data_IF_520651125338
#
_entry.id   IF_520651125338
#
_cell.length_a   1.000
_cell.length_b   1.000
_cell.length_c   1.000
_cell.angle_alpha   90.00
_cell.angle_beta   90.00
_cell.angle_gamma   90.00
#
_symmetry.space_group_name_H-M   'P 1'
#
loop_
_entity.id
_entity.type
_entity.pdbx_description
1 polymer ?
#
# COMPACT_ATOMS: atom_id res chain seq x y z
N UNK A 1 56.12 43.13 -14.60
CA UNK A 1 54.96 43.79 -15.48
C UNK A 1 55.01 42.86 -16.47
N UNK A 2 54.02 42.45 -16.85
CA UNK A 2 52.95 42.12 -18.34
C UNK A 2 53.78 40.95 -19.08
N UNK A 3 54.04 40.07 -19.13
CA UNK A 3 54.08 38.76 -20.07
C UNK A 3 53.06 38.20 -20.17
N UNK A 4 52.52 38.65 -21.29
CA UNK A 4 51.49 37.67 -22.24
C UNK A 4 52.16 36.30 -22.71
N UNK A 5 52.23 35.16 -22.39
CA UNK A 5 52.09 34.30 -23.22
C UNK A 5 51.30 33.16 -23.93
N UNK A 6 50.54 33.13 -25.20
CA UNK A 6 50.70 31.48 -25.80
C UNK A 6 49.29 31.17 -25.80
N UNK A 7 48.30 31.27 -26.73
CA UNK A 7 47.51 30.53 -26.52
C UNK A 7 48.21 29.19 -27.63
N UNK A 8 47.83 27.94 -27.07
CA UNK A 8 47.93 26.52 -28.10
C UNK A 8 46.61 26.46 -27.94
N UNK A 9 45.81 25.48 -29.06
CA UNK A 9 46.26 25.20 -30.01
C UNK A 9 45.91 23.86 -30.10
N UNK A 10 45.09 22.85 -29.62
CA UNK A 10 44.66 21.76 -30.25
C UNK A 10 43.24 21.52 -30.38
N UNK A 11 43.00 21.46 -31.71
CA UNK A 11 41.33 20.81 -32.94
C UNK A 11 41.77 19.10 -32.62
N UNK A 12 40.91 18.09 -31.96
CA UNK A 12 40.70 16.96 -32.06
C UNK A 12 39.12 16.61 -32.18
N UNK A 13 39.34 16.58 -33.56
CA UNK A 13 38.32 15.84 -34.52
C UNK A 13 38.57 14.17 -34.48
N UNK A 14 37.58 14.09 -33.20
CA UNK A 14 36.96 12.46 -33.47
C UNK A 14 36.17 12.03 -34.75
N UNK A 15 36.67 11.53 -35.58
CA UNK A 15 36.61 10.97 -36.58
C UNK A 15 35.06 10.15 -35.82
N UNK A 16 33.76 10.69 -37.07
CA UNK A 16 32.41 9.51 -37.18
C UNK A 16 33.21 8.05 -37.89
N UNK A 17 33.72 6.53 -37.12
CA UNK A 17 33.79 5.23 -37.22
C UNK A 17 32.57 4.49 -37.48
N UNK A 18 31.29 4.56 -38.50
CA UNK A 18 30.40 3.54 -38.51
C UNK A 18 30.83 2.20 -38.80
N UNK A 19 31.38 1.14 -37.63
CA UNK A 19 31.27 0.01 -37.71
C UNK A 19 29.80 -0.81 -37.97
N UNK A 20 29.57 -1.32 -38.88
CA UNK A 20 28.29 -2.15 -38.77
C UNK A 20 28.56 -3.23 -38.56
N UNK A 21 28.00 -4.11 -37.33
CA UNK A 21 28.07 -5.35 -37.28
C UNK A 21 26.34 -5.73 -36.96
N UNK A 22 26.57 -5.88 -38.68
CA UNK A 22 24.71 -7.00 -38.94
C UNK A 22 25.27 -7.98 -38.41
N UNK A 23 24.39 -7.87 -37.45
CA UNK A 23 23.77 -9.88 -36.93
C UNK A 23 22.81 -9.94 -36.79
N UNK A 24 21.42 -9.80 -37.85
CA UNK A 24 20.11 -10.06 -38.20
C UNK A 24 20.23 -11.31 -37.88
N UNK A 25 19.93 -11.88 -36.69
CA UNK A 25 19.40 -13.22 -37.17
C UNK A 25 18.03 -13.14 -36.86
N UNK A 26 17.54 -13.59 -37.68
CA UNK A 26 15.48 -13.75 -37.89
C UNK A 26 15.48 -14.25 -36.43
N UNK A 27 14.41 -13.47 -35.81
CA UNK A 27 13.27 -13.41 -34.75
C UNK A 27 12.55 -15.33 -35.15
N UNK A 28 12.81 -15.97 -35.12
CA UNK A 28 11.63 -17.50 -35.41
C UNK A 28 10.85 -16.84 -34.09
N UNK A 29 9.73 -16.74 -35.13
CA UNK A 29 7.89 -16.54 -34.83
C UNK A 29 8.05 -18.40 -34.90
N UNK A 30 7.37 -18.37 -33.31
CA UNK A 30 6.85 -19.34 -32.97
C UNK A 30 5.01 -19.28 -33.28
N UNK A 31 4.76 -19.92 -34.71
CA UNK A 31 3.11 -19.30 -34.76
C UNK A 31 2.47 -20.15 -33.27
N UNK A 32 1.65 -18.89 -33.07
CA UNK A 32 0.67 -19.55 -31.83
C UNK A 32 -0.19 -20.58 -32.65
N UNK A 33 -0.81 -21.59 -31.73
CA UNK A 33 -1.88 -22.33 -32.12
C UNK A 33 -3.09 -21.45 -32.33
N UNK A 34 -3.85 -21.60 -33.90
CA UNK A 34 -4.96 -20.69 -33.96
C UNK A 34 -6.00 -21.66 -33.19
N UNK A 35 -6.83 -20.79 -32.42
CA UNK A 35 -8.11 -21.27 -31.59
C UNK A 35 -9.48 -21.28 -32.84
N UNK A 36 -9.29 -22.04 -33.70
CA UNK A 36 -10.30 -22.47 -34.31
C UNK A 36 -11.97 -21.98 -34.23
N UNK A 37 -13.22 -21.05 -34.24
CA UNK A 37 -14.29 -21.24 -33.58
C UNK A 37 -14.80 -22.14 -33.88
N UNK A 38 -15.27 -23.06 -33.23
CA UNK A 38 -15.91 -24.34 -32.53
C UNK A 38 -17.38 -23.79 -33.11
N UNK A 39 -18.37 -24.50 -34.08
CA UNK A 39 -19.65 -24.41 -34.36
C UNK A 39 -20.96 -24.66 -33.30
N UNK A 40 -21.79 -24.06 -33.21
CA UNK A 40 -22.84 -23.77 -32.15
C UNK A 40 -23.13 -25.15 -32.20
N UNK A 41 -23.44 -25.72 -31.34
CA UNK A 41 -24.58 -26.64 -31.20
C UNK A 41 -26.07 -26.63 -30.93
N UNK A 42 -27.54 -26.82 -31.43
CA UNK A 42 -28.79 -26.17 -31.01
C UNK A 42 -29.05 -26.62 -29.46
N UNK A 43 -30.06 -25.86 -29.27
CA UNK A 43 -30.46 -26.34 -27.69
C UNK A 43 -31.27 -27.92 -28.08
N UNK A 44 -31.09 -28.63 -26.96
CA UNK A 44 -32.19 -29.64 -26.64
C UNK A 44 -33.15 -29.29 -26.27
N UNK A 45 -34.54 -29.47 -26.43
CA UNK A 45 -35.59 -29.23 -25.29
C UNK A 45 -35.18 -30.23 -24.33
N UNK A 46 -36.16 -29.86 -23.05
CA UNK A 46 -36.11 -29.93 -21.82
C UNK A 46 -37.08 -31.37 -21.81
N UNK A 47 -36.83 -32.63 -21.32
CA UNK A 47 -37.36 -33.89 -20.28
C UNK A 47 -37.45 -33.45 -18.76
N UNK A 48 -38.82 -33.94 -17.92
CA UNK A 48 -38.90 -33.76 -16.70
C UNK A 48 -38.15 -34.93 -16.14
N UNK A 49 -37.97 -34.28 -15.08
CA UNK A 49 -37.21 -35.33 -13.60
C UNK A 49 -38.23 -36.15 -13.58
N UNK A 50 -37.53 -37.80 -13.62
CA UNK A 50 -38.74 -38.85 -12.71
C UNK A 50 -38.25 -39.13 -11.67
N UNK A 51 -39.45 -39.57 -10.61
CA UNK A 51 -39.74 -39.55 -9.29
C UNK A 51 -38.62 -40.78 -8.47
N UNK A 52 -38.70 -39.95 -7.13
CA UNK A 52 -37.06 -40.88 -6.41
C UNK A 52 -36.96 -42.49 -6.50
N UNK A 53 -35.86 -42.77 -6.30
CA UNK A 53 -35.78 -44.02 -5.62
C UNK A 53 -34.41 -43.85 -4.82
N UNK A 54 -34.08 -44.39 -3.41
CA UNK A 54 -32.56 -44.52 -2.58
C UNK A 54 -31.91 -45.49 -3.17
N UNK A 55 -30.70 -45.08 -3.55
CA UNK A 55 -29.47 -45.72 -3.50
C UNK A 55 -28.47 -45.95 -2.07
N UNK A 56 -27.82 -47.21 -2.18
CA UNK A 56 -26.88 -47.66 -0.43
C UNK A 56 -26.06 -46.76 -0.94
N UNK A 57 -25.10 -46.23 0.54
CA UNK A 57 -24.55 -45.20 0.47
C UNK A 57 -22.84 -46.32 0.73
N UNK A 58 -21.91 -45.54 0.32
CA UNK A 58 -20.15 -45.84 0.23
C UNK A 58 -20.00 -44.12 1.12
N UNK A 59 -18.67 -45.22 2.06
CA UNK A 59 -18.20 -44.32 3.07
C UNK A 59 -17.58 -43.43 3.24
N UNK A 60 -18.27 -42.38 4.02
CA UNK A 60 -16.86 -41.09 3.89
C UNK A 60 -15.78 -41.05 4.03
N UNK A 61 -14.68 -40.47 3.52
CA UNK A 61 -13.00 -39.64 3.98
C UNK A 61 -13.51 -39.84 5.11
N UNK A 62 -12.35 -39.08 5.99
CA UNK A 62 -12.50 -38.12 7.20
C UNK A 62 -12.65 -37.10 6.85
N UNK A 63 -13.51 -35.95 6.89
CA UNK A 63 -13.76 -34.67 6.42
C UNK A 63 -12.89 -33.74 7.21
N UNK A 64 -12.40 -32.75 7.01
CA UNK A 64 -11.94 -31.26 8.25
C UNK A 64 -13.23 -30.78 8.63
N UNK A 65 -13.28 -30.71 9.95
CA UNK A 65 -14.86 -30.08 10.74
C UNK A 65 -14.85 -28.83 10.00
N UNK A 66 -16.21 -28.60 9.24
CA UNK A 66 -16.71 -27.73 8.92
C UNK A 66 -16.81 -26.64 9.74
N UNK A 67 -16.49 -25.15 9.51
CA UNK A 67 -15.97 -23.77 10.38
C UNK A 67 -17.47 -23.77 11.00
N UNK A 68 -17.19 -24.08 12.25
CA UNK A 68 -18.76 -23.61 13.14
C UNK A 68 -18.67 -21.93 13.35
N UNK A 69 -20.02 -22.16 13.14
CA UNK A 69 -20.56 -20.64 13.05
C UNK A 69 -19.56 -19.80 13.21
N UNK A 70 -19.47 -18.21 11.93
CA UNK A 70 -18.55 -17.28 12.23
C UNK A 70 -19.52 -16.52 13.54
N UNK A 71 -18.87 -15.93 14.48
CA UNK A 71 -19.09 -15.08 15.25
C UNK A 71 -19.53 -14.18 14.97
N UNK A 72 -20.56 -13.56 15.82
CA UNK A 72 -21.28 -11.73 14.98
C UNK A 72 -19.92 -10.91 15.04
N UNK A 73 -19.97 -9.95 14.29
CA UNK A 73 -18.86 -9.24 14.19
C UNK A 73 -18.64 -8.77 15.79
N UNK A 74 -17.38 -8.36 16.14
CA UNK A 74 -17.19 -8.16 17.71
C UNK A 74 -18.10 -6.42 17.97
N UNK A 75 -18.71 -6.91 18.35
CA UNK A 75 -19.61 -5.47 19.23
C UNK A 75 -19.01 -5.03 20.35
N UNK A 76 -17.62 -4.68 20.46
CA UNK A 76 -16.46 -4.48 21.28
C UNK A 76 -15.35 -3.83 20.86
N UNK A 77 -14.92 -3.20 19.80
CA UNK A 77 -13.73 -3.01 19.81
C UNK A 77 -13.67 -1.50 20.47
N UNK A 78 -12.98 -1.54 21.75
CA UNK A 78 -12.65 -0.17 22.18
C UNK A 78 -12.50 0.98 21.32
N UNK A 79 -13.14 2.06 21.69
CA UNK A 79 -13.51 3.10 20.78
C UNK A 79 -11.87 3.70 20.53
N UNK A 80 -11.80 3.43 18.88
CA UNK A 80 -10.32 4.67 18.45
C UNK A 80 -10.30 5.46 19.64
N UNK A 81 -9.00 5.72 20.61
CA UNK A 81 -8.55 6.90 20.78
C UNK A 81 -9.20 7.95 20.26
N UNK A 82 -10.38 8.77 20.68
CA UNK A 82 -10.59 9.98 19.88
C UNK A 82 -9.26 10.66 20.37
N UNK A 83 -9.39 12.08 19.48
CA UNK A 83 -8.14 13.03 19.70
C UNK A 83 -8.90 14.02 20.57
N UNK A 84 -8.41 14.85 21.25
CA UNK A 84 -8.18 16.14 22.30
C UNK A 84 -9.05 16.90 21.26
N UNK A 85 -9.92 17.76 21.56
CA UNK A 85 -10.45 18.76 20.86
C UNK A 85 -10.06 19.39 20.13
N UNK A 86 -9.20 19.66 18.98
CA UNK A 86 -8.28 20.44 18.52
C UNK A 86 -8.95 22.10 19.05
N UNK A 87 -7.67 22.76 19.09
CA UNK A 87 -8.18 24.23 19.58
C UNK A 87 -8.35 25.10 18.52
N UNK A 88 -9.10 26.31 18.48
CA UNK A 88 -9.65 27.04 17.76
C UNK A 88 -8.27 27.31 16.27
N UNK A 89 -8.47 27.55 15.07
CA UNK A 89 -7.13 27.54 14.15
C UNK A 89 -7.92 28.65 13.28
N UNK A 90 -6.86 29.11 12.82
CA UNK A 90 -7.45 30.11 11.87
C UNK A 90 -7.53 29.37 10.36
N UNK A 91 -8.51 29.90 9.39
CA UNK A 91 -8.87 29.36 8.15
C UNK A 91 -7.60 28.85 7.49
N UNK A 92 -7.78 28.03 6.54
CA UNK A 92 -6.91 27.18 5.59
C UNK A 92 -7.22 27.47 4.17
N UNK A 93 -6.99 28.36 3.38
CA UNK A 93 -7.86 28.26 2.24
C UNK A 93 -6.46 28.22 0.89
N UNK A 94 -5.32 27.84 1.28
CA UNK A 94 -4.54 26.73 0.28
C UNK A 94 -4.41 25.61 1.00
N UNK A 95 -4.87 24.83 1.23
CA UNK A 95 -4.11 23.64 1.54
C UNK A 95 -3.56 22.36 0.55
N UNK A 96 -2.64 22.09 0.62
CA UNK A 96 -2.64 20.96 -0.65
C UNK A 96 -2.80 19.82 -0.68
N UNK A 97 -3.30 19.00 0.39
CA UNK A 97 -4.39 17.74 0.52
C UNK A 97 -5.70 18.56 -0.04
N UNK A 98 -5.81 19.10 0.47
CA UNK A 98 -7.32 19.85 -0.70
C UNK A 98 -7.51 19.82 -2.17
N UNK A 99 -6.21 20.35 -2.03
CA UNK A 99 -5.74 20.80 -3.82
C UNK A 99 -5.27 19.63 -4.79
N UNK A 100 -5.04 18.52 -3.67
CA UNK A 100 -4.46 16.91 -4.32
C UNK A 100 -3.40 17.31 -4.99
N UNK A 101 -2.41 18.25 -4.23
CA UNK A 101 -0.95 18.59 -4.85
C UNK A 101 0.16 17.26 -4.64
N UNK A 102 0.05 16.64 -5.86
CA UNK A 102 1.02 15.27 -5.89
C UNK A 102 2.23 15.51 -5.73
N UNK A 103 3.14 16.65 -5.34
CA UNK A 103 4.35 16.99 -5.23
C UNK A 103 4.40 16.95 -4.07
N UNK A 104 3.76 17.96 -3.03
CA UNK A 104 3.47 18.22 -2.02
C UNK A 104 3.05 16.70 -0.68
N UNK A 105 2.19 15.60 -1.19
CA UNK A 105 2.22 14.14 -1.04
C UNK A 105 3.60 13.16 -1.17
N UNK A 106 4.07 13.55 -2.10
CA UNK A 106 5.68 12.37 -2.75
C UNK A 106 6.74 13.08 -1.45
N UNK A 107 6.59 14.36 -1.23
CA UNK A 107 7.27 14.67 -0.49
C UNK A 107 7.17 14.80 0.87
N UNK A 108 5.72 14.59 1.25
CA UNK A 108 5.25 13.88 2.61
C UNK A 108 5.70 12.66 2.96
N UNK A 109 5.29 11.71 1.85
CA UNK A 109 5.71 10.10 1.92
C UNK A 109 7.35 10.21 2.02
N UNK A 110 8.27 10.68 1.74
CA UNK A 110 9.65 10.73 1.82
C UNK A 110 10.10 11.49 3.42
N UNK A 111 9.39 12.02 3.88
CA UNK A 111 9.30 12.77 5.14
C UNK A 111 9.08 11.69 6.23
N UNK A 112 7.94 10.66 5.74
CA UNK A 112 7.28 9.73 7.17
C UNK A 112 8.14 8.95 7.01
N UNK A 113 8.38 8.05 5.62
CA UNK A 113 9.89 7.06 5.25
C UNK A 113 11.10 7.21 6.29
N UNK A 114 11.70 8.48 6.22
CA UNK A 114 12.20 9.03 6.87
C UNK A 114 12.54 8.79 8.99
N UNK A 115 11.42 9.42 8.97
CA UNK A 115 10.81 9.03 10.38
C UNK A 115 10.77 7.92 11.38
N UNK A 116 10.34 6.93 9.58
CA UNK A 116 10.01 5.60 10.35
C UNK A 116 11.50 4.93 9.95
N UNK A 117 12.32 5.21 9.31
CA UNK A 117 13.82 4.52 9.42
C UNK A 117 14.30 4.63 10.73
N UNK A 118 14.46 6.31 10.91
CA UNK A 118 15.05 6.75 12.71
C UNK A 118 14.72 6.35 13.26
N UNK A 119 13.10 5.74 13.69
CA UNK A 119 12.52 5.38 14.73
C UNK A 119 12.81 3.73 14.35
N UNK A 120 13.52 3.18 13.47
CA UNK A 120 13.76 1.53 14.04
C UNK A 120 15.15 1.39 15.09
N UNK A 121 15.26 -0.05 15.33
CA UNK A 121 16.63 -0.42 15.87
C UNK A 121 17.85 -0.46 14.99
N UNK A 122 18.90 -0.47 15.63
CA UNK A 122 20.38 -0.23 14.69
C UNK A 122 20.45 -0.99 13.66
N UNK A 123 19.80 -2.68 14.43
CA UNK A 123 20.31 -3.56 13.26
C UNK A 123 19.47 -3.47 12.01
N UNK A 124 17.88 -3.15 12.47
CA UNK A 124 16.87 -2.77 11.50
C UNK A 124 16.96 -1.54 10.47
N UNK A 125 17.42 -0.92 10.80
CA UNK A 125 17.89 0.35 10.27
C UNK A 125 18.70 0.34 9.49
N UNK A 126 20.32 -0.17 10.03
CA UNK A 126 21.20 -0.62 9.15
C UNK A 126 20.98 -1.63 7.71
N UNK A 127 19.67 -1.96 7.52
CA UNK A 127 19.49 -3.34 6.73
C UNK A 127 18.67 -2.24 5.65
N UNK A 128 17.51 -0.85 6.23
CA UNK A 128 16.77 -0.25 5.10
C UNK A 128 17.51 1.12 4.86
N UNK A 129 18.34 2.17 5.71
CA UNK A 129 18.53 2.91 5.45
C UNK A 129 18.94 3.51 3.98
N UNK A 130 19.34 2.40 2.89
CA UNK A 130 19.01 2.98 1.62
C UNK A 130 18.69 2.78 0.78
N UNK A 131 17.33 1.73 1.21
CA UNK A 131 16.61 1.30 0.66
C UNK A 131 15.47 2.80 -0.07
N UNK A 132 15.82 3.18 -1.69
CA UNK A 132 14.63 4.51 -1.37
C UNK A 132 13.37 3.79 -1.90
N UNK A 133 12.38 4.98 -1.83
CA UNK A 133 11.16 4.83 -1.56
C UNK A 133 11.15 5.53 -3.62
N UNK A 134 10.44 4.91 -4.15
CA UNK A 134 10.11 5.53 -5.18
C UNK A 134 8.64 5.77 -5.73
N UNK A 135 8.58 6.29 -6.70
CA UNK A 135 7.25 7.03 -6.76
C UNK A 135 6.43 6.26 -8.12
N UNK A 136 5.67 5.57 -7.94
CA UNK A 136 4.93 4.48 -9.28
C UNK A 136 3.85 5.90 -9.78
N UNK A 137 4.17 6.46 -10.50
CA UNK A 137 3.25 7.51 -11.49
C UNK A 137 1.62 6.74 -12.28
N UNK A 138 2.20 5.49 -12.61
CA UNK A 138 1.02 4.66 -13.07
C UNK A 138 -0.39 4.99 -12.47
N UNK A 139 -0.76 5.63 -14.01
CA UNK A 139 -2.23 6.13 -13.84
C UNK A 139 -3.17 5.08 -13.83
N UNK A 140 -4.27 5.00 -11.80
CA UNK A 140 -5.04 4.87 -11.76
C UNK A 140 -4.35 3.29 -10.99
N UNK A 141 -2.95 3.24 -10.84
CA UNK A 141 -2.67 2.35 -9.96
C UNK A 141 -2.76 2.88 -7.82
N UNK A 142 -3.16 1.95 -7.29
CA UNK A 142 -3.30 2.46 -5.74
C UNK A 142 -2.84 1.08 -5.89
N UNK A 143 -1.32 1.36 -4.96
CA UNK A 143 -0.78 0.54 -4.37
C UNK A 143 0.45 0.95 -3.81
N UNK A 144 0.95 0.44 -3.17
CA UNK A 144 2.32 0.38 -2.38
C UNK A 144 3.40 -1.00 -2.24
N UNK A 145 5.07 -1.26 -2.51
CA UNK A 145 5.16 -2.72 -2.58
C UNK A 145 6.59 -2.88 -1.93
N UNK A 146 6.86 -3.53 -1.38
CA UNK A 146 8.59 -3.64 -1.38
C UNK A 146 8.71 -4.54 -2.37
N UNK A 147 10.15 -4.59 -3.08
CA UNK A 147 10.54 -4.96 -4.34
C UNK A 147 11.97 -5.26 -3.86
N UNK A 148 12.74 -6.49 -4.82
CA UNK A 148 13.93 -6.93 -4.98
C UNK A 148 14.16 -6.69 -6.48
N UNK A 149 14.70 -5.87 -6.83
CA UNK A 149 15.46 -5.99 -8.54
C UNK A 149 16.86 -6.21 -8.43
N UNK A 150 17.33 -7.28 -8.91
CA UNK A 150 19.01 -7.38 -9.23
C UNK A 150 20.05 -7.73 -8.35
N UNK A 151 19.17 -8.17 -6.76
CA UNK A 151 19.64 -8.20 -5.69
C UNK A 151 19.66 -6.76 -5.27
N UNK A 152 18.90 -5.38 -5.32
CA UNK A 152 18.69 -4.29 -4.85
C UNK A 152 17.37 -4.60 -4.41
N UNK A 153 16.59 -3.45 -3.18
CA UNK A 153 16.20 -3.41 -2.26
C UNK A 153 15.26 -2.04 -2.89
N UNK A 154 13.73 -1.58 -3.02
CA UNK A 154 13.41 -0.48 -2.73
C UNK A 154 11.77 -0.91 -2.67
N UNK A 155 11.55 0.54 -2.03
CA UNK A 155 10.08 0.47 -2.19
C UNK A 155 9.37 1.46 -2.93
N UNK A 156 8.28 1.25 -3.57
CA UNK A 156 7.54 1.73 -4.29
C UNK A 156 5.94 2.46 -3.55
N UNK A 157 5.91 3.50 -3.88
CA UNK A 157 4.44 4.09 -3.60
C UNK A 157 3.62 4.80 -5.02
N UNK A 158 2.17 4.42 -5.18
CA UNK A 158 1.79 5.40 -6.02
C UNK A 158 0.95 6.56 -6.29
N UNK A 159 0.75 7.44 -6.95
CA UNK A 159 0.37 8.56 -6.82
C UNK A 159 -1.17 7.92 -6.71
N UNK A 160 -1.96 7.19 -7.37
CA UNK A 160 -3.39 6.27 -6.89
C UNK A 160 -3.33 6.38 -5.37
N UNK A 161 -2.34 6.15 -4.99
CA UNK A 161 -2.72 5.49 -3.02
C UNK A 161 -2.34 6.93 -2.72
N UNK A 162 -1.51 8.11 -2.53
CA UNK A 162 -1.09 9.10 -2.42
C UNK A 162 -2.77 10.34 -2.36
N UNK A 163 -3.17 10.12 -3.61
CA UNK A 163 -4.47 10.78 -3.63
C UNK A 163 -5.90 9.98 -3.15
N UNK A 164 -5.74 8.79 -2.96
CA UNK A 164 -6.83 8.22 -1.99
C UNK A 164 -6.86 8.24 -0.50
N UNK A 165 -5.30 8.72 -0.11
CA UNK A 165 -4.87 8.52 1.18
C UNK A 165 -5.23 10.03 1.52
N UNK A 166 -5.16 10.65 0.94
CA UNK A 166 -5.78 12.48 1.09
C UNK A 166 -7.01 12.47 1.02
N UNK A 167 -7.59 12.35 0.24
CA UNK A 167 -9.13 12.03 -0.03
C UNK A 167 -9.60 11.59 1.41
N UNK A 168 -9.54 10.24 1.54
CA UNK A 168 -9.32 9.54 3.32
C UNK A 168 -9.73 10.82 4.40
N UNK A 169 -8.04 10.82 4.57
CA UNK A 169 -7.90 12.21 5.02
C UNK A 169 -8.79 12.81 5.79
N UNK A 170 -9.16 13.80 4.47
CA UNK A 170 -9.73 15.09 4.12
C UNK A 170 -11.15 14.59 4.79
N UNK A 171 -12.05 13.77 4.16
CA UNK A 171 -13.37 12.90 4.57
C UNK A 171 -12.75 12.40 5.78
N UNK A 172 -12.77 11.92 6.38
CA UNK A 172 -12.25 11.73 7.76
C UNK A 172 -12.36 12.69 8.71
N UNK A 173 -11.38 13.70 8.33
CA UNK A 173 -11.42 14.64 9.00
C UNK A 173 -12.53 15.56 9.79
N UNK A 174 -13.08 15.81 8.36
CA UNK A 174 -14.45 16.13 8.64
C UNK A 174 -15.89 15.52 9.17
N UNK A 175 -15.45 14.46 9.17
CA UNK A 175 -16.31 13.69 9.94
C UNK A 175 -16.01 14.12 11.74
N UNK A 176 -14.72 14.27 11.99
CA UNK A 176 -14.10 14.31 13.32
C UNK A 176 -14.68 15.57 14.00
N UNK A 177 -14.45 16.38 13.00
CA UNK A 177 -14.37 17.99 13.58
C UNK A 177 -15.91 18.29 13.57
N UNK A 178 -16.48 17.90 12.50
CA UNK A 178 -18.07 18.21 12.05
C UNK A 178 -19.14 17.95 12.46
N UNK A 179 -18.72 16.05 12.72
CA UNK A 179 -19.97 15.37 12.85
C UNK A 179 -20.63 14.50 11.73
N UNK A 180 -20.00 14.88 10.18
CA UNK A 180 -20.27 14.58 8.97
C UNK A 180 -20.62 12.96 8.80
N UNK A 181 -20.84 12.59 7.72
CA UNK A 181 -20.66 11.23 7.28
C UNK A 181 -20.08 11.49 5.65
N UNK A 182 -18.85 11.96 5.77
CA UNK A 182 -17.94 12.33 4.38
C UNK A 182 -17.39 10.93 3.79
N UNK A 183 -16.71 10.52 4.79
CA UNK A 183 -15.95 9.50 5.01
C UNK A 183 -16.96 8.13 3.98
N UNK A 184 -18.39 7.65 4.66
CA UNK A 184 -19.14 7.03 4.20
C UNK A 184 -19.32 7.68 2.71
N UNK A 185 -19.89 9.06 2.60
CA UNK A 185 -20.57 9.50 1.21
C UNK A 185 -19.21 9.08 0.25
N UNK A 186 -17.62 9.45 0.42
CA UNK A 186 -16.58 9.38 -0.17
C UNK A 186 -16.73 7.95 -0.69
N UNK A 187 -16.54 6.72 0.16
CA UNK A 187 -16.24 5.61 -0.04
C UNK A 187 -17.78 5.05 -1.17
N UNK A 188 -19.39 5.55 -0.82
CA UNK A 188 -19.89 5.46 -2.34
C UNK A 188 -19.80 6.12 -3.54
N UNK A 189 -18.87 7.18 -3.28
CA UNK A 189 -18.79 7.87 -4.42
C UNK A 189 -17.53 7.25 -5.10
N UNK A 190 -16.44 6.14 -4.49
CA UNK A 190 -15.35 6.03 -5.18
C UNK A 190 -16.33 4.49 -5.63
N UNK A 191 -17.16 3.87 -5.18
CA UNK A 191 -17.56 2.57 -5.35
C UNK A 191 -18.53 2.68 -6.45
N UNK A 192 -19.32 3.97 -6.58
CA UNK A 192 -19.97 4.16 -7.88
C UNK A 192 -19.45 4.24 -9.32
N UNK A 193 -18.47 5.30 -9.43
CA UNK A 193 -17.80 5.73 -10.21
C UNK A 193 -16.07 5.34 -10.57
N UNK A 194 -15.76 4.74 -9.93
CA UNK A 194 -14.31 4.56 -10.15
C UNK A 194 -14.48 3.08 -10.70
N UNK A 195 -13.40 3.73 -11.72
CA UNK A 195 -13.07 2.19 -12.70
C UNK A 195 -12.01 1.57 -12.58
N UNK A 196 -11.55 0.40 -13.13
CA UNK A 196 -10.36 0.03 -13.12
C UNK A 196 -9.30 0.59 -14.34
N UNK A 197 -8.08 0.85 -13.87
CA UNK A 197 -7.10 1.54 -14.57
C UNK A 197 -7.12 2.85 -15.63
N UNK A 198 -8.16 3.83 -14.51
CA UNK A 198 -8.44 4.74 -14.69
C UNK A 198 -7.63 5.48 -14.00
N UNK A 199 -7.74 7.23 -14.24
CA UNK A 199 -7.65 7.80 -13.20
C UNK A 199 -8.53 8.16 -12.04
N UNK A 200 -7.97 8.42 -10.78
CA UNK A 200 -8.95 8.60 -9.36
C UNK A 200 -9.83 9.68 -9.69
N UNK A 201 -11.00 8.79 -9.57
CA UNK A 201 -11.98 9.77 -9.91
C UNK A 201 -11.84 10.87 -8.13
N UNK A 202 -12.40 12.19 -8.61
CA UNK A 202 -12.27 12.78 -7.66
C UNK A 202 -13.56 13.58 -7.12
N UNK A 203 -13.56 13.85 -5.66
CA UNK A 203 -15.41 14.57 -5.43
C UNK A 203 -15.74 15.91 -6.62
N UNK A 204 -16.44 15.93 -7.19
CA UNK A 204 -17.39 16.87 -7.59
C UNK A 204 -17.00 18.13 -6.59
N UNK A 205 -17.72 19.64 -7.20
CA UNK A 205 -17.22 20.43 -6.39
C UNK A 205 -18.77 20.55 -5.57
N UNK A 206 -18.61 21.30 -3.97
CA UNK A 206 -20.18 21.25 -3.45
C UNK A 206 -19.85 19.45 -2.58
N UNK A 207 -18.99 18.63 -2.88
CA UNK A 207 -18.96 17.42 -2.37
C UNK A 207 -18.87 17.87 -0.94
N UNK A 208 -17.45 18.76 -0.72
CA UNK A 208 -16.93 18.97 0.27
C UNK A 208 -18.12 20.59 1.01
N UNK A 209 -18.36 20.62 2.09
CA UNK A 209 -18.74 22.27 2.69
C UNK A 209 -17.58 23.13 2.32
N UNK A 210 -17.45 23.90 1.74
CA UNK A 210 -16.39 25.16 1.51
C UNK A 210 -16.14 25.79 3.31
N UNK A 211 -16.93 26.27 3.90
CA UNK A 211 -16.31 26.75 5.26
C UNK A 211 -15.99 25.90 6.12
N UNK A 212 -16.33 24.37 6.07
CA UNK A 212 -15.93 23.62 6.84
C UNK A 212 -14.35 22.95 6.34
N UNK A 213 -14.34 22.90 4.78
CA UNK A 213 -13.47 22.47 4.20
C UNK A 213 -11.77 23.09 4.26
N UNK A 214 -11.97 24.41 4.72
CA UNK A 214 -11.37 25.34 5.25
C UNK A 214 -10.91 25.47 6.50
N UNK A 215 -11.64 24.69 7.64
CA UNK A 215 -11.76 25.27 8.65
C UNK A 215 -10.04 25.03 9.45
N UNK A 216 -9.36 25.72 10.20
CA UNK A 216 -7.59 25.41 10.53
C UNK A 216 -7.71 23.91 11.02
N UNK A 217 -9.12 23.49 12.00
CA UNK A 217 -9.08 22.41 12.80
C UNK A 217 -9.01 21.07 12.05
N UNK A 218 -10.18 21.10 10.80
CA UNK A 218 -9.82 20.09 10.03
C UNK A 218 -8.90 19.64 9.14
N UNK A 219 -7.87 21.14 8.91
CA UNK A 219 -7.23 20.87 7.70
C UNK A 219 -5.83 20.39 9.00
N UNK A 220 -5.57 20.76 9.65
CA UNK A 220 -4.69 19.85 10.87
C UNK A 220 -5.09 18.22 11.59
N UNK A 221 -6.08 18.22 11.46
CA UNK A 221 -6.65 16.65 11.47
C UNK A 221 -6.06 15.64 10.30
N UNK A 222 -6.77 16.32 8.94
CA UNK A 222 -6.64 15.60 8.17
C UNK A 222 -5.02 15.50 7.67
N UNK A 223 -3.97 16.42 7.97
CA UNK A 223 -2.92 16.29 7.98
C UNK A 223 -2.27 15.33 9.03
N UNK A 224 -2.54 15.20 9.74
CA UNK A 224 -2.30 13.92 10.76
C UNK A 224 -3.23 12.73 10.69
N UNK A 225 -4.08 12.76 10.24
CA UNK A 225 -4.22 10.82 9.47
C UNK A 225 -3.77 10.81 7.86
N UNK A 226 -3.27 11.81 7.38
CA UNK A 226 -2.75 11.48 6.01
C UNK A 226 -1.68 11.03 6.35
N UNK A 227 -0.05 11.49 7.42
CA UNK A 227 0.70 10.92 8.41
C UNK A 227 0.50 9.75 8.14
N UNK A 228 -0.68 9.44 9.23
CA UNK A 228 -0.84 8.23 9.99
C UNK A 228 -1.02 7.04 9.01
N UNK A 229 -1.48 6.94 7.95
CA UNK A 229 -1.45 6.04 6.77
C UNK A 229 -0.57 6.01 6.26
N UNK A 230 0.20 7.17 5.50
CA UNK A 230 1.45 6.94 5.01
C UNK A 230 2.79 5.92 5.97
N UNK A 231 2.17 6.49 7.26
CA UNK A 231 3.30 5.69 8.33
C UNK A 231 2.73 4.04 8.31
N UNK A 232 1.57 3.73 8.09
CA UNK A 232 1.70 2.44 8.26
C UNK A 232 1.78 1.92 6.85
N UNK A 233 1.19 2.37 5.61
CA UNK A 233 1.40 1.61 4.40
C UNK A 233 3.31 1.35 4.55
N UNK A 234 3.83 2.86 4.26
CA UNK A 234 5.56 2.57 3.95
C UNK A 234 6.07 1.76 5.44
N UNK A 235 5.51 1.75 7.08
CA UNK A 235 6.09 1.11 8.03
C UNK A 235 6.39 -0.58 7.71
N UNK A 236 4.85 -0.86 6.80
CA UNK A 236 4.38 -2.30 6.34
C UNK A 236 5.71 -2.52 4.78
N UNK A 237 5.80 -2.15 4.37
CA UNK A 237 6.51 -2.30 3.18
C UNK A 237 7.54 -2.14 3.82
N UNK A 238 8.00 -1.73 4.47
CA UNK A 238 9.82 -1.27 5.45
C UNK A 238 9.96 -2.78 5.76
N UNK A 239 8.80 -3.31 6.78
CA UNK A 239 9.10 -4.42 7.28
C UNK A 239 9.49 -5.76 6.38
N UNK A 240 8.92 -5.57 4.85
CA UNK A 240 9.10 -6.25 4.27
C UNK A 240 10.84 -6.54 3.78
N UNK A 241 11.54 -5.34 4.04
CA UNK A 241 12.85 -5.65 3.63
C UNK A 241 13.29 -6.33 5.11
N UNK A 242 13.22 -5.31 6.21
CA UNK A 242 14.54 -5.51 7.65
C UNK A 242 13.84 -7.11 8.06
N UNK A 243 12.52 -7.84 7.97
CA UNK A 243 12.44 -9.27 8.15
C UNK A 243 12.50 -9.60 6.99
N UNK A 244 13.37 -9.63 5.80
CA UNK A 244 14.39 -10.55 5.15
C UNK A 244 13.20 -10.89 3.98
N UNK A 245 11.99 -10.54 3.91
CA UNK A 245 10.96 -11.17 3.26
C UNK A 245 11.07 -10.98 1.68
N UNK A 246 11.66 -9.91 1.33
CA UNK A 246 12.24 -9.68 0.09
C UNK A 246 13.08 -10.14 -0.68
N UNK A 247 13.93 -10.58 0.28
CA UNK A 247 15.54 -11.39 0.19
C UNK A 247 16.40 -10.61 -0.30
N UNK A 248 16.48 -8.86 -0.27
CA UNK A 248 17.65 -7.98 -0.72
C UNK A 248 18.08 -6.72 0.33
N UNK A 249 17.14 -6.77 1.21
CA UNK A 249 17.72 -5.69 1.89
C UNK A 249 18.81 -6.53 3.08
N UNK A 250 20.00 -5.28 3.20
CA UNK A 250 20.89 -5.83 4.04
C UNK A 250 22.03 -4.42 4.08
N UNK A 251 22.89 -4.57 4.93
CA UNK A 251 24.11 -3.47 5.42
C UNK A 251 24.85 -3.29 4.12
N UNK A 252 24.98 -3.84 2.89
CA UNK A 252 25.66 -3.94 2.08
C UNK A 252 24.46 -3.78 0.32
N UNK A 253 23.15 -3.45 0.85
CA UNK A 253 22.46 -2.88 -0.68
C UNK A 253 22.56 -1.96 -1.37
N UNK A 254 22.82 -2.69 -2.78
CA UNK A 254 23.43 -1.52 -3.35
C UNK A 254 22.71 -0.51 -3.91
N UNK A 255 23.49 0.46 -4.04
CA UNK A 255 22.36 1.85 -4.75
C UNK A 255 21.19 1.46 -6.30
N UNK A 256 20.26 1.47 -6.28
CA UNK A 256 19.00 1.21 -6.88
C UNK A 256 19.58 2.52 -8.19
N UNK A 257 20.04 1.86 -9.57
CA UNK A 257 20.19 2.75 -10.69
C UNK A 257 18.89 3.59 -11.49
N UNK A 258 19.00 4.26 -12.38
CA UNK A 258 17.62 4.93 -13.00
C UNK A 258 16.84 3.95 -13.81
N UNK A 259 17.64 2.75 -14.23
CA UNK A 259 17.28 1.99 -14.83
C UNK A 259 17.11 0.71 -14.64
N UNK A 260 16.78 0.68 -13.08
CA UNK A 260 16.47 -0.55 -12.14
C UNK A 260 15.08 0.51 -11.78
N UNK A 261 14.33 1.48 -11.90
CA UNK A 261 13.46 2.21 -11.63
C UNK A 261 12.36 1.99 -12.63
N UNK A 262 12.78 1.94 -13.63
CA UNK A 262 12.27 1.74 -14.70
C UNK A 262 11.46 0.49 -15.15
N UNK A 263 11.88 -0.99 -14.13
CA UNK A 263 11.73 -2.00 -14.42
C UNK A 263 10.72 -1.82 -12.74
N UNK A 264 10.90 -1.46 -12.33
CA UNK A 264 9.41 -1.43 -11.16
C UNK A 264 8.42 -1.37 -11.22
N UNK A 265 7.97 -0.65 -12.30
CA UNK A 265 6.54 -0.12 -12.44
C UNK A 265 5.86 -1.35 -13.26
N UNK A 266 6.54 -2.46 -13.72
CA UNK A 266 6.26 -3.15 -14.51
C UNK A 266 5.65 -5.15 -14.26
N UNK A 267 6.50 -4.87 -12.16
CA UNK A 267 6.05 -6.22 -12.08
C UNK A 267 5.36 -5.70 -10.88
N UNK A 268 4.06 -6.26 -10.07
CA UNK A 268 3.76 -6.79 -8.97
C UNK A 268 4.11 -7.95 -8.24
N UNK A 269 4.66 -7.88 -7.27
CA UNK A 269 5.25 -8.71 -6.69
C UNK A 269 4.18 -9.70 -6.50
N UNK A 270 4.38 -11.53 -6.67
CA UNK A 270 3.52 -12.50 -5.86
C UNK A 270 3.25 -12.11 -4.09
N UNK A 271 2.00 -12.18 -4.21
CA UNK A 271 1.20 -12.24 -3.10
C UNK A 271 2.20 -12.88 -1.96
N UNK A 272 2.89 -12.33 -1.03
CA UNK A 272 3.57 -12.91 0.00
C UNK A 272 2.78 -14.01 0.55
N UNK A 273 3.70 -14.79 1.50
CA UNK A 273 2.91 -16.07 2.20
C UNK A 273 2.36 -15.13 3.51
N UNK A 274 0.91 -15.43 3.80
CA UNK A 274 0.38 -15.22 4.76
C UNK A 274 1.28 -14.92 6.41
N UNK A 275 2.43 -15.46 6.51
CA UNK A 275 3.23 -15.46 7.68
C UNK A 275 3.66 -13.85 7.37
N UNK A 276 4.59 -13.68 6.27
CA UNK A 276 5.04 -12.50 5.80
C UNK A 276 4.56 -11.26 5.79
N UNK A 277 2.73 -11.23 5.66
CA UNK A 277 2.03 -10.30 5.99
C UNK A 277 1.96 -10.25 7.06
N UNK A 278 1.71 -11.31 8.10
CA UNK A 278 1.63 -11.24 9.79
C UNK A 278 2.49 -10.29 10.34
N UNK A 279 3.30 -10.80 10.03
CA UNK A 279 4.97 -10.19 10.41
C UNK A 279 5.33 -8.37 9.85
N UNK A 280 4.85 -8.25 8.81
CA UNK A 280 5.03 -6.90 8.37
C UNK A 280 3.82 -6.12 9.22
N UNK A 281 2.55 -6.49 8.92
CA UNK A 281 1.85 -6.20 9.71
C UNK A 281 1.98 -5.63 11.09
N UNK A 282 2.44 -6.49 11.70
CA UNK A 282 2.78 -5.98 13.16
C UNK A 282 3.82 -5.11 13.62
N UNK A 283 4.68 -5.54 12.54
CA UNK A 283 6.55 -4.64 12.42
C UNK A 283 6.43 -3.33 12.06
N UNK A 284 5.35 -3.11 11.15
CA UNK A 284 5.10 -1.97 10.21
C UNK A 284 4.12 -1.09 11.64
N UNK A 285 3.21 -1.62 12.19
CA UNK A 285 2.26 -1.09 13.46
C UNK A 285 3.76 -0.75 14.47
N UNK A 286 4.16 -1.15 15.02
CA UNK A 286 5.05 -1.25 16.25
C UNK A 286 6.20 0.13 15.58
N UNK A 287 6.62 0.03 14.05
CA UNK A 287 7.50 0.99 13.74
C UNK A 287 6.76 2.24 13.46
N UNK A 288 5.19 2.45 13.28
CA UNK A 288 4.81 3.93 12.85
C UNK A 288 4.43 4.26 14.36
N UNK A 289 4.29 3.62 15.40
CA UNK A 289 4.13 4.11 17.01
C UNK A 289 5.18 4.60 18.07
N UNK A 290 6.38 3.57 17.29
CA UNK A 290 7.90 3.98 17.87
C UNK A 290 8.28 5.44 17.19
N UNK A 291 7.63 5.63 15.37
CA UNK A 291 7.70 6.88 15.25
C UNK A 291 7.02 7.85 15.74
N UNK A 292 5.60 7.81 16.09
CA UNK A 292 4.80 8.38 16.23
C UNK A 292 5.02 9.49 17.33
N UNK A 293 5.39 8.23 18.41
CA UNK A 293 5.93 8.57 20.04
C UNK A 293 7.32 9.51 19.96
N UNK A 294 8.34 9.63 19.03
CA UNK A 294 9.50 10.60 18.64
C UNK A 294 8.99 11.96 18.30
N UNK A 295 7.99 12.34 17.68
CA UNK A 295 7.43 13.56 17.27
C UNK A 295 7.12 14.61 18.22
N UNK A 296 7.51 15.14 18.15
CA UNK A 296 7.10 16.84 19.29
C UNK A 296 5.82 17.68 18.84
N UNK A 297 5.25 17.12 18.17
CA UNK A 297 3.84 17.23 17.59
C UNK A 297 2.94 15.69 17.81
N UNK A 298 1.93 16.22 16.65
CA UNK A 298 1.06 14.94 17.01
C UNK A 298 1.62 13.95 17.39
N UNK A 299 1.78 12.76 18.45
CA UNK A 299 1.80 11.45 18.15
C UNK A 299 1.29 10.62 17.49
N UNK A 300 1.70 9.76 16.07
CA UNK A 300 0.70 9.22 15.56
C UNK A 300 0.27 7.59 16.16
N UNK A 301 -1.31 7.50 15.73
CA UNK A 301 -1.44 6.18 16.38
C UNK A 301 -2.13 5.11 15.04
N UNK A 302 -2.52 4.13 15.36
CA UNK A 302 -3.11 2.56 14.57
C UNK A 302 -4.51 3.14 14.08
N UNK A 303 -4.63 4.34 14.15
CA UNK A 303 -5.94 5.40 13.27
C UNK A 303 -5.32 5.78 12.16
N UNK A 304 -4.48 5.75 11.79
CA UNK A 304 -4.47 5.85 9.62
C UNK A 304 -3.99 4.60 9.31
N UNK A 305 -3.93 3.45 10.02
CA UNK A 305 -3.77 1.57 9.95
C UNK A 305 -4.57 0.99 9.57
N UNK A 306 -6.01 1.74 10.86
CA UNK A 306 -7.86 1.36 10.50
C UNK A 306 -8.15 1.75 9.41
N UNK A 307 -8.26 3.31 9.22
CA UNK A 307 -8.60 4.02 8.50
C UNK A 307 -8.35 3.02 6.73
N UNK A 308 -7.79 3.33 6.53
CA UNK A 308 -6.99 2.47 5.33
C UNK A 308 -7.76 1.11 5.37
N UNK A 309 -6.78 0.70 6.08
CA UNK A 309 -7.92 -0.79 5.74
C UNK A 309 -9.59 -1.04 5.98
N UNK A 310 -10.09 -0.03 6.83
CA UNK A 310 -11.50 0.10 6.48
C UNK A 310 -12.05 0.45 5.51
N UNK A 311 -11.48 1.37 4.51
CA UNK A 311 -11.00 1.22 3.22
C UNK A 311 -11.37 0.28 2.15
N UNK A 312 -10.62 -0.25 2.50
CA UNK A 312 -10.22 -1.62 1.48
C UNK A 312 -11.61 -2.79 1.87
N UNK A 313 -11.54 -2.34 3.01
CA UNK A 313 -12.74 -3.50 3.42
C UNK A 313 -14.36 -3.48 2.92
N UNK A 314 -14.74 -2.00 3.28
CA UNK A 314 -15.41 -0.89 2.95
C UNK A 314 -15.68 -1.44 1.12
N UNK A 315 -15.07 -1.11 0.34
CA UNK A 315 -15.05 -1.25 -0.88
C UNK A 315 -15.45 -2.95 -1.43
N UNK A 316 -14.80 -3.95 -0.95
CA UNK A 316 -14.64 -5.05 -1.04
C UNK A 316 -16.18 -5.44 -0.54
N UNK A 317 -16.70 -5.13 0.31
CA UNK A 317 -18.35 -5.67 0.99
C UNK A 317 -18.90 -4.92 0.11
N UNK A 318 -18.92 -3.71 -0.87
CA UNK A 318 -20.04 -2.67 -1.38
C UNK A 318 -19.84 -2.38 -2.89
N UNK A 319 -18.65 -3.60 -3.67
CA UNK A 319 -18.51 -3.58 -4.68
C UNK A 319 -18.49 -5.28 -4.96
N UNK A 320 -18.75 -5.71 -6.47
CA UNK A 320 -18.56 -6.77 -7.08
C UNK A 320 -17.15 -7.06 -6.57
N UNK A 321 -16.70 -8.42 -6.65
CA UNK A 321 -15.59 -8.56 -6.38
C UNK A 321 -14.15 -8.03 -7.62
N UNK A 322 -15.29 -7.80 -9.09
CA UNK A 322 -14.53 -7.82 -9.93
C UNK A 322 -14.73 -6.05 -10.51
N UNK A 323 -15.14 -5.46 -9.59
CA UNK A 323 -15.58 -3.74 -10.15
C UNK A 323 -14.45 -2.96 -9.52
N UNK A 324 -13.99 -3.24 -8.42
CA UNK A 324 -12.59 -2.44 -8.03
C UNK A 324 -11.88 -2.93 -7.39
N UNK A 325 -10.70 -3.75 -7.92
CA UNK A 325 -9.44 -3.95 -8.11
C UNK A 325 -8.36 -3.01 -8.23
N UNK A 326 -7.93 -2.19 -6.56
CA UNK A 326 -7.18 -1.57 -6.47
C UNK A 326 -5.30 -2.76 -6.23
N UNK A 327 -4.35 -2.45 -6.94
CA UNK A 327 -3.10 -3.17 -6.66
C UNK A 327 -3.08 -3.74 -5.27
N UNK A 328 -3.35 -3.04 -4.27
CA UNK A 328 -3.11 -3.11 -3.04
C UNK A 328 -4.18 -4.43 -2.50
N UNK A 329 -5.39 -4.59 -3.30
CA UNK A 329 -5.88 -5.55 -2.62
C UNK A 329 -5.51 -7.29 -3.45
N UNK A 330 -4.51 -7.19 -4.24
CA UNK A 330 -4.18 -7.91 -5.05
C UNK A 330 -3.27 -8.60 -4.65
N UNK A 331 -2.52 -7.67 -4.05
CA UNK A 331 -1.06 -7.95 -3.42
C UNK A 331 -1.40 -8.14 -2.18
N UNK A 332 -1.61 -7.94 -0.92
CA UNK A 332 -1.92 -8.08 0.40
C UNK A 332 -3.10 -8.79 0.98
N UNK A 333 -3.16 -9.31 2.32
CA UNK A 333 -4.16 -10.52 2.55
C UNK A 333 -5.63 -9.44 2.74
N UNK A 334 -6.73 -9.84 3.00
CA UNK A 334 -7.94 -9.25 2.87
C UNK A 334 -8.06 -8.45 4.40
N UNK A 335 -8.49 -7.35 4.45
CA UNK A 335 -8.56 -6.52 5.65
C UNK A 335 -8.91 -7.07 6.39
N UNK A 336 -10.16 -7.80 6.43
CA UNK A 336 -10.68 -8.33 7.69
C UNK A 336 -10.20 -9.03 8.60
N UNK A 337 -8.61 -9.57 8.11
CA UNK A 337 -8.03 -10.62 8.81
C UNK A 337 -6.72 -9.44 9.39
N UNK A 338 -6.31 -8.67 8.61
CA UNK A 338 -5.44 -7.55 9.22
C UNK A 338 -5.49 -6.75 10.44
N UNK A 339 -6.76 -6.53 10.20
CA UNK A 339 -7.70 -5.25 11.45
C UNK A 339 -7.13 -5.76 12.68
N UNK A 340 -7.48 -7.29 13.01
CA UNK A 340 -7.53 -7.67 14.35
C UNK A 340 -5.98 -7.46 14.79
N UNK A 341 -4.93 -7.90 14.02
CA UNK A 341 -3.84 -7.68 14.07
C UNK A 341 -3.40 -6.15 14.50
N UNK A 342 -3.12 -5.30 13.69
CA UNK A 342 -3.22 -4.18 13.90
C UNK A 342 -3.30 -3.54 15.02
N UNK A 343 -4.98 -4.05 15.76
CA UNK A 343 -5.61 -3.33 16.74
C UNK A 343 -4.71 -4.35 18.28
N UNK A 344 -4.49 -5.59 18.10
CA UNK A 344 -3.36 -5.94 18.72
C UNK A 344 -2.27 -5.61 18.84
N UNK A 345 -1.51 -5.60 18.09
CA UNK A 345 -0.44 -5.02 17.81
C UNK A 345 -0.43 -3.47 18.67
N UNK A 346 -1.08 -2.89 17.97
CA UNK A 346 -1.06 -1.42 18.98
C UNK A 346 -1.60 -1.06 20.49
N UNK A 347 -2.43 -2.29 20.78
CA UNK A 347 -2.82 -2.83 22.45
C UNK A 347 -1.52 -2.63 22.32
N UNK A 348 -0.62 -3.78 22.68
CA UNK A 348 0.59 -4.69 23.23
C UNK A 348 1.37 -3.55 22.81
N UNK A 349 1.81 -2.58 22.35
CA UNK A 349 2.91 -1.66 22.09
C UNK A 349 2.21 -0.42 23.32
N UNK A 350 1.21 -0.25 23.87
CA UNK A 350 0.97 0.24 24.87
C UNK A 350 0.78 -0.14 26.30
N UNK A 351 0.57 -1.45 26.40
CA UNK A 351 0.75 -2.07 27.37
C UNK A 351 2.32 -2.41 27.73
N UNK A 352 3.18 -2.46 27.02
CA UNK A 352 4.13 -2.12 27.36
C UNK A 352 5.32 -1.07 27.63
N UNK A 353 4.66 0.13 27.17
CA UNK A 353 4.68 1.02 27.34
C UNK A 353 6.00 1.99 26.03
N UNK A 354 5.62 1.36 25.01
CA UNK A 354 6.51 1.66 23.90
C UNK A 354 7.52 0.68 23.66
N UNK A 355 7.91 -0.38 24.58
CA UNK A 355 8.71 -1.04 24.04
C UNK A 355 8.33 -2.14 23.29
N UNK A 356 8.92 -2.02 21.91
CA UNK A 356 8.67 -3.44 20.81
C UNK A 356 8.65 -4.56 21.49
N UNK A 357 7.42 -5.99 21.73
CA UNK A 357 7.37 -6.65 22.15
C UNK A 357 8.41 -7.39 21.06
N UNK A 358 9.27 -8.06 20.87
CA UNK A 358 9.10 -9.47 19.78
C UNK A 358 8.14 -10.25 19.91
N UNK A 359 7.32 -10.36 18.34
CA UNK A 359 6.32 -10.85 18.30
C UNK A 359 6.66 -12.55 18.11
N UNK A 360 6.57 -12.79 19.57
CA UNK A 360 7.10 -14.81 19.39
C UNK A 360 5.79 -15.17 18.82
N UNK A 361 5.15 -15.58 17.63
CA UNK A 361 4.77 -16.54 17.26
C UNK A 361 5.30 -17.70 17.81
N UNK A 362 4.96 -18.95 18.64
CA UNK A 362 5.53 -20.28 18.58
C UNK A 362 5.02 -21.21 16.77
N UNK A 363 5.63 -20.60 15.77
CA UNK A 363 5.46 -21.98 15.00
C UNK A 363 6.09 -23.04 15.19
N UNK A 364 5.36 -24.07 15.26
CA UNK A 364 5.80 -25.31 15.57
C UNK A 364 6.50 -25.98 14.34
N UNK A 365 8.22 -25.79 15.19
CA UNK A 365 9.14 -26.44 14.01
C UNK A 365 9.22 -26.07 12.88
N UNK A 366 9.95 -25.03 12.70
CA UNK A 366 11.11 -24.51 11.91
C UNK A 366 12.09 -24.11 12.88
N UNK A 367 13.07 -25.01 13.04
CA UNK A 367 14.05 -24.48 13.80
C UNK A 367 14.65 -23.81 12.65
N UNK A 368 15.90 -22.42 12.27
CA UNK A 368 16.60 -22.42 11.39
C UNK A 368 17.90 -22.28 12.48
N UNK A 369 18.85 -22.88 12.24
CA UNK A 369 20.03 -23.63 13.31
C UNK A 369 20.98 -22.39 12.52
N UNK A 370 21.48 -21.71 12.95
CA UNK A 370 22.66 -20.37 13.00
C UNK A 370 24.11 -21.31 12.27
#
# INVERSE_FOLDING_TARGET
MRRFTKVVGLSLALMFTQTACDNSKPAARYPRPGYAPRPGYPPQPGYPPPPGQPRPGYPPRPGYPPPQGQPPPPRGGAPLPQPAPLPPSPPVVNDPLNFVDINFMRQRAQQVIGELKSALPNNQRGMVQAVPLVVDDKVGEVNAFAACINGKALMAISDGLLEIQAQMARARASDEVFGTRKFDEYLRFIVKNQRPNKPIVRPPVGFYNPVQDVDGRKVQRQHQLFDEELAFVLGHELAHHYLGHTGCAGPQSAAVSPQDLGRVLSRAVPGFNQPNEIGADTNGTNNLLSAGARRQGYHWTEGGALLTLNFFLALRNMSPAEAILFGFELSHPHPAFRIPIVRSTANNWRKSGGKSTPWTFPFPGLGFSQ
#
